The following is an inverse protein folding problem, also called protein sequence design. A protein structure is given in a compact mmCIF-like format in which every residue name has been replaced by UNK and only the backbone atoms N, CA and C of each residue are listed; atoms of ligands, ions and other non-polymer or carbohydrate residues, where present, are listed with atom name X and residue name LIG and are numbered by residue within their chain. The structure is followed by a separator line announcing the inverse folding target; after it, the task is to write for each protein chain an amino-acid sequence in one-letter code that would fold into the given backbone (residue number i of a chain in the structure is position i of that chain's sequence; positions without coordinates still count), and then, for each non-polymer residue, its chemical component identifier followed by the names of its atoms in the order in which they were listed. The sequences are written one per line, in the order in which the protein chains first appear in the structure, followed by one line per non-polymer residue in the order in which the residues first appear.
data_IF_838747105854
#
_entry.id   IF_838747105854
#
_cell.length_a   1.000
_cell.length_b   1.000
_cell.length_c   1.000
_cell.angle_alpha   90.00
_cell.angle_beta   90.00
_cell.angle_gamma   90.00
#
_symmetry.space_group_name_H-M   'P 1'
#
loop_
_entity.id
_entity.type
_entity.pdbx_description
1 polymer ?
#
# COMPACT_ATOMS: atom_id res chain seq x y z
N UNK A 1 10.33 15.93 27.09
CA UNK A 1 11.07 14.54 26.43
C UNK A 1 11.32 14.30 25.41
N UNK A 2 12.05 14.09 24.64
CA UNK A 2 12.43 14.11 23.11
C UNK A 2 11.33 13.29 22.22
N UNK A 3 10.80 13.34 21.55
CA UNK A 3 9.88 12.74 20.86
C UNK A 3 10.23 11.59 20.03
N UNK A 4 10.30 10.55 20.22
CA UNK A 4 10.42 9.01 19.02
C UNK A 4 10.77 9.71 17.75
N UNK A 5 12.25 9.69 16.89
CA UNK A 5 12.10 9.15 15.76
C UNK A 5 11.46 7.76 15.42
N UNK A 6 11.00 7.77 13.70
CA UNK A 6 10.43 5.99 13.23
C UNK A 6 11.89 5.95 12.33
N UNK A 7 11.39 4.23 12.08
CA UNK A 7 11.93 3.52 11.09
C UNK A 7 10.63 2.91 10.64
N UNK A 8 10.58 3.30 9.51
CA UNK A 8 9.67 2.51 8.54
C UNK A 8 9.93 1.64 7.67
N UNK A 9 9.64 -0.02 8.00
CA UNK A 9 10.02 -0.67 7.29
C UNK A 9 8.79 -1.16 5.37
N UNK A 10 9.77 -1.25 4.60
CA UNK A 10 8.90 -1.05 3.33
C UNK A 10 10.21 -2.02 2.08
N UNK A 11 9.22 -3.12 1.04
CA UNK A 11 10.22 -3.20 -0.01
C UNK A 11 10.18 -2.40 -1.00
N UNK A 12 11.59 -1.39 -0.75
CA UNK A 12 11.31 -0.40 -1.32
C UNK A 12 11.94 -0.51 -2.97
N UNK A 13 11.87 -1.98 -3.56
CA UNK A 13 12.13 -2.10 -4.98
C UNK A 13 10.37 -1.77 -5.62
N UNK A 14 9.30 -2.24 -5.23
CA UNK A 14 8.24 -2.02 -5.96
C UNK A 14 7.55 -0.89 -5.59
N UNK A 15 7.70 0.40 -4.89
CA UNK A 15 7.63 1.81 -4.88
C UNK A 15 7.02 1.87 -6.23
N UNK A 16 7.29 2.04 -7.05
CA UNK A 16 6.82 2.11 -8.59
C UNK A 16 5.32 1.25 -9.26
N UNK A 17 5.54 0.35 -8.02
CA UNK A 17 4.25 -0.53 -9.23
C UNK A 17 3.24 -0.90 -7.54
N UNK A 18 3.68 -0.69 -6.40
CA UNK A 18 2.66 -0.83 -5.51
C UNK A 18 2.45 0.54 -4.85
N UNK A 19 1.05 0.16 -4.42
CA UNK A 19 0.73 2.14 -4.02
C UNK A 19 0.58 1.86 -2.51
N UNK A 20 0.86 0.04 -1.75
CA UNK A 20 1.34 -0.01 -0.40
C UNK A 20 2.24 0.20 -0.13
N UNK A 21 3.14 0.12 -1.16
CA UNK A 21 5.08 0.40 -1.22
C UNK A 21 4.79 2.14 -0.48
N UNK A 22 4.26 2.75 -1.71
CA UNK A 22 4.16 4.07 -1.84
C UNK A 22 3.60 4.86 -0.92
N UNK A 23 2.67 4.16 -0.13
CA UNK A 23 2.08 4.73 0.89
C UNK A 23 2.88 5.18 2.27
N UNK A 24 3.63 3.78 2.14
CA UNK A 24 5.13 3.61 3.45
C UNK A 24 5.87 4.97 3.07
N UNK A 25 5.90 5.33 1.64
CA UNK A 25 7.25 6.21 1.37
C UNK A 25 6.71 7.37 1.80
N UNK A 26 5.53 7.76 1.49
CA UNK A 26 4.62 9.11 2.09
C UNK A 26 4.68 8.95 3.01
N UNK A 27 4.42 7.79 4.35
CA UNK A 27 4.22 7.89 5.94
C UNK A 27 5.49 8.83 6.11
N UNK A 28 6.93 8.33 5.58
CA UNK A 28 8.04 8.65 6.31
C UNK A 28 7.89 10.53 6.16
N UNK A 29 7.57 10.31 5.01
CA UNK A 29 7.87 12.37 4.41
C UNK A 29 6.47 12.93 5.04
N UNK A 30 5.51 12.68 5.16
CA UNK A 30 4.45 12.74 6.71
C UNK A 30 4.77 13.38 8.13
N UNK A 31 5.24 12.14 8.33
CA UNK A 31 6.02 11.91 9.89
C UNK A 31 7.26 13.12 9.35
N UNK A 32 8.17 13.55 8.76
CA UNK A 32 9.18 14.67 8.90
C UNK A 32 8.00 15.96 8.67
N UNK A 33 7.04 15.93 8.22
CA UNK A 33 6.01 17.26 8.25
C UNK A 33 5.72 17.61 9.70
N UNK A 34 5.69 16.33 10.34
CA UNK A 34 5.65 16.83 12.24
C UNK A 34 6.55 17.21 12.24
N UNK A 35 7.88 17.62 12.20
CA UNK A 35 9.10 18.15 13.15
C UNK A 35 10.00 16.64 13.56
N UNK A 36 9.61 15.93 13.15
CA UNK A 36 10.51 14.27 13.49
C UNK A 36 11.39 13.76 12.25
N UNK A 37 12.14 12.82 12.65
CA UNK A 37 13.17 12.19 11.92
C UNK A 37 12.80 10.59 11.26
N UNK A 38 12.50 10.45 10.16
CA UNK A 38 11.90 9.20 9.56
C UNK A 38 13.20 8.79 8.62
N UNK A 39 13.40 7.29 9.23
CA UNK A 39 14.49 6.50 8.02
C UNK A 39 13.74 5.50 7.67
N UNK A 40 13.98 5.21 6.34
CA UNK A 40 13.43 3.93 5.78
C UNK A 40 14.58 2.73 5.70
N UNK A 41 14.02 1.55 5.91
CA UNK A 41 14.79 0.45 6.10
C UNK A 41 13.70 -0.87 5.50
N UNK A 42 15.14 -0.97 4.24
CA UNK A 42 14.40 -2.12 3.36
C UNK A 42 14.78 -3.11 3.71
N UNK A 43 13.67 -4.53 3.30
CA UNK A 43 13.73 -6.08 3.88
C UNK A 43 13.82 -6.99 3.03
N UNK A 44 14.33 -8.26 2.98
CA UNK A 44 14.23 -9.15 1.67
C UNK A 44 13.44 -10.49 2.95
N UNK A 45 12.91 -11.81 2.55
CA UNK A 45 12.92 -13.30 2.81
C UNK A 45 14.30 -13.94 2.45
N UNK A 46 14.75 -14.12 3.64
CA UNK A 46 16.17 -15.11 3.09
C UNK A 46 15.60 -16.95 4.00
N UNK A 47 15.44 -17.71 2.91
CA UNK A 47 15.74 -18.99 3.65
C UNK A 47 14.26 -18.83 4.65
N UNK A 48 12.96 -17.99 4.23
CA UNK A 48 11.31 -18.11 4.95
C UNK A 48 11.72 -17.08 5.83
N UNK A 49 12.79 -16.67 6.06
CA UNK A 49 13.10 -15.63 7.42
C UNK A 49 12.86 -14.49 6.93
N UNK A 50 12.33 -14.05 7.59
CA UNK A 50 12.48 -12.00 7.22
C UNK A 50 13.29 -11.44 7.76
N UNK A 51 14.15 -10.48 6.89
CA UNK A 51 15.26 -9.94 7.64
C UNK A 51 15.84 -8.12 6.72
N UNK A 52 15.44 -7.71 8.08
CA UNK A 52 16.19 -6.13 7.50
C UNK A 52 17.18 -6.32 6.78
N UNK A 53 17.29 -5.26 5.34
CA UNK A 53 18.80 -5.28 5.16
C UNK A 53 19.99 -4.00 5.67
N UNK A 54 20.93 -4.50 6.55
CA UNK A 54 21.51 -3.73 7.34
C UNK A 54 22.63 -2.95 6.48
N UNK A 55 22.67 -2.33 5.38
CA UNK A 55 23.58 -1.57 4.79
C UNK A 55 23.46 -0.34 4.09
N UNK A 56 24.54 0.19 4.17
CA UNK A 56 24.14 1.97 3.99
C UNK A 56 24.50 1.65 2.53
N UNK A 57 23.17 2.11 1.84
CA UNK A 57 23.23 2.26 0.78
C UNK A 57 23.75 3.35 -0.04
N UNK A 58 24.21 4.12 0.16
CA UNK A 58 24.96 5.49 -0.27
C UNK A 58 26.56 4.98 -0.40
N UNK A 59 27.18 3.86 0.27
CA UNK A 59 28.37 3.72 0.65
C UNK A 59 28.45 2.50 0.09
N UNK A 60 27.37 1.46 -0.17
CA UNK A 60 27.95 -0.13 -0.25
C UNK A 60 27.99 -0.01 -2.08
N UNK A 61 29.33 -0.73 -2.21
CA UNK A 61 29.44 -1.32 -3.39
C UNK A 61 28.85 -3.19 -3.91
N UNK A 62 28.17 -2.72 -4.96
CA UNK A 62 27.43 -3.93 -5.43
C UNK A 62 28.41 -4.95 -6.50
N UNK A 63 28.26 -6.23 -5.82
CA UNK A 63 29.39 -7.13 -5.94
C UNK A 63 28.76 -7.71 -7.15
N UNK A 64 27.39 -7.38 -8.13
CA UNK A 64 27.46 -8.20 -9.33
C UNK A 64 25.85 -7.83 -9.68
N UNK A 65 25.60 -7.93 -11.08
CA UNK A 65 24.25 -7.18 -11.93
C UNK A 65 23.16 -7.21 -10.96
N UNK A 66 22.70 -7.67 -10.24
CA UNK A 66 21.33 -8.37 -9.83
C UNK A 66 21.29 -7.06 -8.36
N UNK A 67 22.13 -7.42 -7.45
CA UNK A 67 22.98 -6.26 -6.44
C UNK A 67 23.12 -4.31 -6.86
N UNK A 68 23.55 -4.44 -7.97
CA UNK A 68 23.31 -3.24 -8.81
C UNK A 68 22.15 -3.00 -9.04
N UNK A 69 21.23 -3.67 -9.29
CA UNK A 69 19.80 -2.99 -9.97
C UNK A 69 19.07 -2.31 -8.72
N UNK A 70 19.26 -3.85 -7.70
CA UNK A 70 19.16 -3.93 -6.47
C UNK A 70 19.07 -2.16 -5.88
N UNK A 71 20.13 -2.17 -5.52
CA UNK A 71 21.01 -1.06 -4.58
C UNK A 71 20.49 0.34 -6.10
N UNK A 72 20.99 -0.28 -7.08
CA UNK A 72 20.54 1.81 -8.02
C UNK A 72 18.78 1.62 -7.80
N UNK A 73 17.78 0.67 -7.86
CA UNK A 73 16.64 1.31 -7.70
C UNK A 73 16.12 1.49 -6.24
N UNK A 74 17.01 1.41 -5.05
CA UNK A 74 16.85 1.81 -3.56
C UNK A 74 17.32 3.56 -3.49
N UNK A 75 18.38 3.53 -4.38
CA UNK A 75 19.02 4.95 -4.67
C UNK A 75 17.74 5.93 -5.29
N UNK A 76 17.66 5.63 -6.61
CA UNK A 76 16.59 6.23 -7.29
C UNK A 76 15.48 6.47 -6.54
N UNK A 77 14.81 5.48 -5.34
CA UNK A 77 13.81 5.47 -4.78
C UNK A 77 13.74 6.84 -3.47
N UNK A 78 15.06 6.82 -3.09
CA UNK A 78 15.73 7.66 -2.01
C UNK A 78 15.51 8.78 -2.43
N UNK A 79 16.48 8.89 -3.70
CA UNK A 79 16.50 10.45 -4.40
C UNK A 79 14.97 11.19 -4.60
N UNK A 80 14.54 10.51 -5.52
CA UNK A 80 13.00 10.58 -6.19
C UNK A 80 12.07 10.93 -4.96
N UNK A 81 11.74 10.42 -3.67
CA UNK A 81 10.93 10.89 -3.40
C UNK A 81 11.39 11.92 -1.65
N UNK A 82 12.81 11.87 -1.78
CA UNK A 82 13.52 12.42 -0.79
C UNK A 82 13.61 11.74 0.74
N UNK A 83 13.26 10.82 1.06
CA UNK A 83 13.60 9.41 1.95
C UNK A 83 15.09 9.86 1.99
N UNK A 84 15.42 9.24 3.86
CA UNK A 84 16.28 9.16 4.16
C UNK A 84 16.66 7.69 4.59
N UNK A 85 17.55 6.59 4.03
CA UNK A 85 17.87 5.26 4.39
C UNK A 85 18.25 5.01 5.84
N UNK A 86 17.78 4.06 6.54
CA UNK A 86 18.68 3.89 7.87
C UNK A 86 19.70 3.86 7.44
N UNK A 87 20.88 3.93 8.32
CA UNK A 87 22.07 3.81 8.30
C UNK A 87 22.88 3.03 10.08
N UNK A 88 21.93 3.56 10.68
CA UNK A 88 22.64 2.90 12.15
C UNK A 88 21.37 1.70 12.56
N UNK A 89 22.02 0.90 12.25
CA UNK A 89 21.01 -0.63 12.90
C UNK A 89 21.20 -1.00 14.48
N UNK A 90 22.34 -0.22 15.21
CA UNK A 90 22.34 -0.25 16.26
C UNK A 90 21.11 -0.47 17.36
N UNK A 91 20.87 -2.00 18.21
CA UNK A 91 19.79 -1.68 19.12
C UNK A 91 19.35 -0.42 19.58
N UNK A 92 20.45 0.70 20.45
CA UNK A 92 19.97 1.26 21.06
C UNK A 92 19.26 2.35 19.76
N UNK A 93 20.01 2.56 18.67
CA UNK A 93 19.38 3.59 18.28
C UNK A 93 17.47 3.10 17.76
N UNK A 94 17.05 1.59 17.66
CA UNK A 94 15.91 1.14 17.29
C UNK A 94 15.48 0.95 18.60
N UNK A 95 15.78 0.78 19.47
CA UNK A 95 15.20 1.02 20.88
C UNK A 95 14.41 2.85 21.26
N UNK A 96 15.19 3.57 20.43
CA UNK A 96 14.92 5.25 20.64
C UNK A 96 13.70 5.27 19.73
N UNK A 97 13.23 4.32 18.64
CA UNK A 97 12.51 5.17 17.61
C UNK A 97 11.02 4.15 18.02
N UNK A 98 10.45 4.73 17.18
CA UNK A 98 8.91 3.51 16.88
C UNK A 98 9.50 3.04 15.49
N UNK A 99 8.97 1.65 15.25
CA UNK A 99 9.05 0.81 14.38
C UNK A 99 7.78 0.67 13.36
N UNK A 100 7.70 1.03 12.23
CA UNK A 100 6.34 0.68 11.34
C UNK A 100 6.67 -0.57 10.54
N UNK A 101 5.89 -1.50 10.47
CA UNK A 101 6.22 -2.78 9.77
C UNK A 101 4.53 -3.04 9.11
N UNK A 102 4.84 -2.88 7.93
CA UNK A 102 3.23 -3.51 7.09
C UNK A 102 2.66 -4.88 7.15
N UNK A 103 1.83 -5.67 6.93
CA UNK A 103 1.39 -6.56 6.86
C UNK A 103 1.91 -7.51 6.30
N UNK A 104 2.24 -6.65 5.26
CA UNK A 104 3.67 -8.26 4.58
C UNK A 104 4.48 -8.32 4.95
N UNK A 105 4.92 -8.21 6.99
CA UNK A 105 6.35 -8.43 7.53
C UNK A 105 5.33 -8.75 8.36
N UNK A 106 5.73 -10.18 8.93
CA UNK A 106 4.86 -10.78 9.49
C UNK A 106 5.46 -10.66 11.39
N UNK A 107 6.65 -10.55 11.69
CA UNK A 107 7.73 -10.21 12.70
C UNK A 107 8.25 -9.10 13.25
N UNK A 108 8.55 -9.25 14.12
CA UNK A 108 10.31 -7.97 14.62
C UNK A 108 11.44 -8.19 13.82
N UNK A 109 11.44 -7.82 12.92
CA UNK A 109 13.06 -8.36 12.70
C UNK A 109 14.35 -7.59 13.10
N UNK A 110 14.09 -6.01 13.48
CA UNK A 110 14.66 -5.15 14.30
C UNK A 110 14.61 -5.43 15.53
N UNK A 111 14.11 -6.57 16.09
CA UNK A 111 13.58 -6.27 17.70
C UNK A 111 13.34 -4.98 18.38
N UNK A 112 12.33 -4.44 17.74
CA UNK A 112 12.26 -3.04 18.47
C UNK A 112 11.16 -3.21 19.31
N UNK A 113 11.55 -1.92 20.42
CA UNK A 113 10.12 -2.13 21.47
C UNK A 113 9.09 -1.28 21.26
N UNK A 114 9.23 -0.26 20.19
CA UNK A 114 7.73 0.40 20.37
C UNK A 114 7.46 -0.21 18.70
N UNK A 115 6.42 -0.76 18.65
CA UNK A 115 6.49 -1.39 17.19
C UNK A 115 4.66 -0.65 17.04
N UNK A 116 4.56 -0.54 15.45
CA UNK A 116 3.44 0.21 14.81
C UNK A 116 3.50 -0.89 13.28
N UNK A 117 2.23 -1.80 13.57
CA UNK A 117 1.81 -2.86 12.37
C UNK A 117 0.67 -1.82 11.77
N UNK A 118 1.10 -1.80 10.22
CA UNK A 118 0.29 -1.13 8.97
C UNK A 118 -0.28 -2.07 8.48
N UNK A 119 -1.68 -2.38 8.64
CA UNK A 119 -2.35 -3.19 7.69
C UNK A 119 -2.88 -2.63 6.30
N UNK A 120 -2.19 -2.60 5.37
CA UNK A 120 -2.32 -1.90 3.97
C UNK A 120 -3.17 -2.84 3.64
N UNK A 121 -3.54 -4.13 3.69
CA UNK A 121 -4.63 -5.31 2.97
C UNK A 121 -5.30 -6.11 4.33
N UNK A 122 -6.46 -6.66 4.44
CA UNK A 122 -7.07 -7.91 5.49
C UNK A 122 -5.67 -8.96 5.52
N UNK A 123 -5.89 -9.30 6.40
CA UNK A 123 -4.48 -10.55 7.54
C UNK A 123 -4.80 -11.96 6.31
N UNK A 124 -3.52 -12.15 6.26
CA UNK A 124 -3.59 -13.55 4.79
C UNK A 124 -4.14 -13.74 4.44
N UNK A 125 -4.58 -12.58 3.67
CA UNK A 125 -4.77 -12.43 2.01
C UNK A 125 -4.40 -13.18 0.79
N UNK A 126 -2.73 -12.01 1.04
CA UNK A 126 -1.32 -12.16 0.09
C UNK A 126 -0.52 -13.03 0.99
N UNK A 127 0.22 -13.51 2.37
CA UNK A 127 0.71 -14.10 2.53
C UNK A 127 0.40 -15.25 3.65
N UNK A 128 -1.27 -15.66 3.03
CA UNK A 128 -1.59 -17.14 3.43
C UNK A 128 -1.31 -17.64 5.35
N UNK A 129 -0.77 -15.95 5.89
CA UNK A 129 0.11 -16.34 6.70
C UNK A 129 -0.61 -14.49 8.09
N UNK A 130 -0.75 -15.26 9.54
CA UNK A 130 -1.29 -14.26 10.24
C UNK A 130 0.41 -13.25 10.82
N UNK A 131 -0.40 -12.01 11.19
CA UNK A 131 1.13 -10.85 11.38
C UNK A 131 1.17 -11.21 13.19
N UNK A 132 1.99 -11.30 13.22
CA UNK A 132 2.55 -11.61 14.68
C UNK A 132 2.58 -10.76 15.49
N UNK A 133 1.29 -10.11 15.83
CA UNK A 133 1.01 -8.96 16.78
C UNK A 133 1.28 -9.03 17.71
N UNK A 134 2.20 -8.12 18.84
CA UNK A 134 2.43 -7.73 19.86
C UNK A 134 1.22 -7.39 20.81
N UNK A 135 1.14 -7.76 22.08
CA UNK A 135 0.09 -7.39 23.29
C UNK A 135 0.04 -5.60 23.48
N UNK A 136 1.41 -4.78 22.81
CA UNK A 136 1.87 -3.44 22.90
C UNK A 136 2.07 -3.33 21.63
N UNK A 137 1.89 -3.69 20.23
CA UNK A 137 1.97 -3.34 19.41
C UNK A 137 0.89 -1.99 18.88
N UNK A 138 0.90 -1.15 18.48
CA UNK A 138 0.14 -0.01 17.64
C UNK A 138 -0.38 -0.61 16.60
N UNK A 139 -1.82 -0.87 16.11
CA UNK A 139 -2.50 -1.05 15.02
C UNK A 139 -2.66 0.15 14.35
N UNK A 140 -2.46 0.24 13.14
CA UNK A 140 -2.51 1.11 12.27
C UNK A 140 -3.33 0.66 11.24
N UNK A 141 -3.81 1.47 10.33
CA UNK A 141 -5.09 0.39 9.54
C UNK A 141 -4.84 1.17 7.93
N UNK A 142 -4.75 1.18 6.92
CA UNK A 142 -4.94 1.79 5.70
C UNK A 142 -6.38 1.91 5.62
N UNK A 143 -7.18 1.35 5.68
CA UNK A 143 -8.84 1.51 5.93
C UNK A 143 -9.61 0.53 7.24
N UNK A 144 -10.54 0.97 7.88
CA UNK A 144 -10.95 0.79 9.06
C UNK A 144 -11.62 -1.30 8.28
N UNK A 145 -11.89 -1.56 7.42
CA UNK A 145 -12.28 -2.94 6.85
C UNK A 145 -11.10 -3.74 6.95
N UNK A 146 -9.71 -3.56 7.17
CA UNK A 146 -8.40 -4.15 6.75
C UNK A 146 -8.36 -4.68 8.53
N UNK A 147 -8.71 -4.27 9.25
CA UNK A 147 -8.50 -4.34 10.54
C UNK A 147 -9.36 -4.23 11.87
N UNK A 148 -10.07 -5.26 12.88
CA UNK A 148 -11.61 -4.72 13.05
C UNK A 148 -11.38 -3.90 14.55
N UNK A 149 -10.18 -3.72 14.77
CA UNK A 149 -10.11 -2.55 15.76
C UNK A 149 -8.55 -1.62 15.96
N UNK A 150 -8.22 -0.93 15.09
CA UNK A 150 -7.34 0.08 14.75
C UNK A 150 -6.59 0.86 15.89
N UNK A 151 -6.29 1.28 16.09
CA UNK A 151 -5.59 2.26 16.96
C UNK A 151 -6.28 3.84 16.05
N UNK A 152 -5.40 3.83 14.74
CA UNK A 152 -6.09 4.83 14.05
C UNK A 152 -5.42 4.15 12.63
N UNK A 153 -6.85 5.25 11.60
CA UNK A 153 -6.74 4.83 10.13
C UNK A 153 -6.01 5.68 9.68
N UNK A 154 -4.88 5.23 8.48
CA UNK A 154 -4.48 6.29 7.45
C UNK A 154 -4.59 6.05 6.09
N UNK A 155 -6.12 6.01 5.40
CA UNK A 155 -6.26 6.06 4.53
C UNK A 155 -4.96 6.75 3.25
N UNK A 156 -4.52 5.70 2.56
CA UNK A 156 -3.44 6.52 1.71
C UNK A 156 -4.21 6.88 0.05
N UNK A 157 -4.46 7.56 -0.40
CA UNK A 157 -5.49 8.01 -1.56
C UNK A 157 -4.60 8.20 -2.60
N UNK A 158 -3.77 8.30 -2.95
CA UNK A 158 -2.50 9.52 -3.89
C UNK A 158 -3.33 8.66 -5.54
N UNK A 159 -3.77 9.73 -5.93
CA UNK A 159 -4.12 9.28 -7.50
C UNK A 159 -3.13 10.27 -8.41
N UNK A 160 -2.71 9.19 -9.37
CA UNK A 160 -1.79 10.30 -10.53
C UNK A 160 -2.38 10.99 -11.41
N UNK A 161 -1.63 12.13 -11.34
CA UNK A 161 -2.59 12.99 -12.33
C UNK A 161 -3.11 12.70 -13.71
N UNK A 162 -2.20 11.93 -14.24
CA UNK A 162 -2.60 10.85 -15.48
C UNK A 162 -3.58 11.05 -15.49
N UNK A 163 -4.63 10.24 -14.51
CA UNK A 163 -5.71 9.72 -14.55
C UNK A 163 -6.62 10.69 -14.67
N UNK A 164 -7.62 10.44 -15.16
CA UNK A 164 -8.67 11.81 -15.07
C UNK A 164 -9.62 11.94 -16.52
N UNK A 165 -10.74 12.27 -16.45
CA UNK A 165 -11.57 12.12 -17.64
C UNK A 165 -11.61 13.81 -18.35
N UNK A 166 -10.54 14.40 -18.31
CA UNK A 166 -10.46 15.36 -19.39
C UNK A 166 -10.45 15.12 -20.97
N UNK A 167 -10.89 15.94 -21.83
CA UNK A 167 -11.34 15.80 -23.29
C UNK A 167 -11.83 14.11 -23.40
N UNK A 168 -12.09 13.72 -22.79
CA UNK A 168 -13.35 12.32 -22.73
C UNK A 168 -14.68 12.24 -23.51
N UNK A 169 -14.76 11.38 -24.09
CA UNK A 169 -16.37 11.20 -24.43
C UNK A 169 -17.45 10.60 -22.88
N UNK A 170 -18.06 10.79 -22.76
CA UNK A 170 -19.08 10.26 -22.17
C UNK A 170 -19.47 8.77 -22.51
N UNK A 171 -19.18 8.11 -21.26
CA UNK A 171 -18.87 6.38 -21.07
C UNK A 171 -19.68 5.65 -21.80
N UNK A 172 -20.89 5.95 -22.12
CA UNK A 172 -22.20 5.88 -23.21
C UNK A 172 -21.57 5.77 -24.56
N UNK A 173 -21.12 6.45 -25.18
CA UNK A 173 -20.36 6.78 -26.14
C UNK A 173 -18.93 6.29 -26.46
N UNK A 174 -18.46 5.72 -25.70
CA UNK A 174 -16.58 4.88 -25.72
C UNK A 174 -17.52 2.89 -26.07
N UNK A 175 -15.95 2.99 -26.71
CA UNK A 175 -16.70 1.64 -27.79
C UNK A 175 -15.46 0.16 -27.06
N UNK A 176 -14.76 0.94 -26.31
CA UNK A 176 -13.64 -0.05 -25.82
C UNK A 176 -13.84 -0.42 -24.45
N UNK A 177 -14.12 -1.37 -24.28
CA UNK A 177 -14.12 -2.08 -22.76
C UNK A 177 -12.41 -3.08 -22.53
N UNK A 178 -12.46 -3.35 -21.23
CA UNK A 178 -11.48 -3.57 -20.81
C UNK A 178 -11.51 -4.58 -19.52
N UNK A 179 -10.75 -5.66 -19.38
CA UNK A 179 -10.33 -6.88 -18.86
C UNK A 179 -9.00 -6.31 -17.92
N UNK A 180 -9.11 -7.03 -16.55
CA UNK A 180 -8.05 -6.61 -15.23
C UNK A 180 -8.21 -8.10 -14.44
N UNK A 181 -7.25 -9.34 -14.48
CA UNK A 181 -7.98 -10.26 -13.55
C UNK A 181 -7.35 -9.88 -12.53
N UNK A 182 -6.19 -9.23 -12.09
CA UNK A 182 -5.55 -8.62 -11.20
C UNK A 182 -4.90 -10.37 -10.42
N UNK A 183 -5.16 -9.87 -8.91
CA UNK A 183 -5.51 -10.68 -7.83
C UNK A 183 -6.55 -12.06 -8.04
N UNK A 184 -7.27 -11.39 -8.63
CA UNK A 184 -8.76 -12.62 -8.89
C UNK A 184 -8.73 -14.01 -9.70
N UNK A 185 -6.98 -14.06 -10.21
CA UNK A 185 -6.60 -15.45 -10.30
C UNK A 185 -6.40 -16.46 -9.44
N UNK A 186 -6.06 -15.44 -7.85
CA UNK A 186 -6.10 -16.46 -6.31
C UNK A 186 -7.32 -16.63 -6.39
N UNK A 187 -8.64 -16.33 -6.96
CA UNK A 187 -9.41 -16.53 -6.26
C UNK A 187 -10.30 -17.29 -7.12
N UNK A 188 -9.54 -18.06 -8.32
CA UNK A 188 -10.20 -18.93 -9.53
C UNK A 188 -11.11 -18.33 -10.42
N UNK A 189 -10.86 -17.16 -10.76
CA UNK A 189 -11.28 -16.17 -11.86
C UNK A 189 -10.03 -15.93 -12.63
N UNK A 190 -9.95 -16.93 -13.64
CA UNK A 190 -8.71 -16.71 -14.51
C UNK A 190 -8.92 -16.10 -16.06
N UNK A 191 -9.98 -15.95 -16.35
CA UNK A 191 -10.60 -15.84 -17.72
C UNK A 191 -11.15 -14.62 -17.98
N UNK A 192 -10.52 -13.71 -18.86
CA UNK A 192 -11.39 -11.97 -19.21
C UNK A 192 -12.61 -12.08 -19.75
N UNK A 193 -13.36 -11.35 -19.88
CA UNK A 193 -14.84 -10.96 -20.26
C UNK A 193 -14.28 -11.65 -22.03
N UNK A 194 -15.36 -11.79 -22.26
CA UNK A 194 -15.00 -12.17 -24.00
C UNK A 194 -15.03 -10.80 -24.89
N UNK A 195 -14.45 -10.42 -25.84
CA UNK A 195 -14.11 -9.27 -26.67
C UNK A 195 -13.95 -7.77 -26.18
N UNK A 196 -13.12 -8.15 -24.63
CA UNK A 196 -12.53 -6.58 -24.29
C UNK A 196 -11.02 -6.82 -24.15
N UNK A 197 -10.36 -6.27 -24.44
CA UNK A 197 -8.77 -5.42 -24.31
C UNK A 197 -8.42 -6.09 -23.02
N UNK A 198 -7.24 -6.99 -22.77
CA UNK A 198 -7.05 -7.57 -21.96
C UNK A 198 -5.77 -6.52 -20.86
N UNK A 199 -6.11 -6.00 -19.89
CA UNK A 199 -4.50 -5.47 -19.12
C UNK A 199 -4.20 -5.96 -18.31
N UNK A 200 -2.75 -6.29 -17.69
CA UNK A 200 -2.14 -6.96 -16.54
C UNK A 200 -1.27 -6.31 -15.88
N UNK A 201 -0.12 -6.83 -14.89
CA UNK A 201 0.16 -6.31 -14.17
C UNK A 201 1.54 -5.35 -15.15
N UNK A 202 1.91 -5.48 -16.10
CA UNK A 202 3.08 -5.28 -16.87
C UNK A 202 2.73 -4.74 -18.44
N UNK A 203 1.20 -4.91 -18.58
CA UNK A 203 1.07 -4.06 -19.79
C UNK A 203 -0.66 -3.27 -20.02
N UNK A 204 -0.79 -2.25 -20.62
CA UNK A 204 0.79 -1.36 -21.24
C UNK A 204 1.76 -1.11 -20.12
N UNK A 205 2.28 -0.67 -20.38
CA UNK A 205 4.29 -0.42 -20.22
C UNK A 205 4.31 0.76 -19.14
N UNK A 206 3.44 1.39 -19.41
CA UNK A 206 3.58 2.83 -19.20
C UNK A 206 2.21 3.34 -18.42
N UNK A 207 2.04 3.80 -17.59
CA UNK A 207 0.56 4.64 -16.70
C UNK A 207 -0.01 6.00 -17.99
N UNK A 208 1.31 5.91 -18.43
CA UNK A 208 0.63 6.86 -19.87
C UNK A 208 -0.78 6.09 -20.33
N UNK A 209 0.34 5.32 -21.23
CA UNK A 209 -0.27 4.30 -22.03
C UNK A 209 -1.67 3.36 -21.21
N UNK A 210 -1.63 3.33 -20.29
CA UNK A 210 -3.05 2.43 -19.18
C UNK A 210 -3.69 4.18 -19.62
N UNK A 211 -3.55 5.39 -18.83
CA UNK A 211 -4.69 6.35 -18.93
C UNK A 211 -4.54 6.86 -19.84
N UNK A 212 -4.35 6.35 -21.51
CA UNK A 212 -5.17 6.72 -22.49
C UNK A 212 -6.11 5.34 -23.08
N UNK A 213 -6.01 4.49 -22.59
CA UNK A 213 -6.94 3.28 -22.52
C UNK A 213 -8.13 3.19 -21.93
N UNK A 214 -7.53 3.56 -20.28
CA UNK A 214 -8.76 3.47 -19.35
C UNK A 214 -9.49 5.04 -19.87
N UNK A 215 -9.05 6.46 -20.45
CA UNK A 215 -10.01 7.43 -21.02
C UNK A 215 -10.91 6.79 -22.17
N UNK A 216 -10.37 5.78 -22.85
CA UNK A 216 -11.55 5.29 -23.53
C UNK A 216 -12.48 4.42 -23.48
N UNK A 217 -12.01 3.74 -22.36
CA UNK A 217 -12.67 2.50 -21.69
C UNK A 217 -14.59 3.07 -21.05
N UNK A 218 -15.46 2.13 -21.68
CA UNK A 218 -16.54 2.52 -20.69
C UNK A 218 -16.73 1.40 -20.16
N UNK A 219 -16.29 -0.13 -19.96
CA UNK A 219 -16.80 -0.51 -19.13
C UNK A 219 -15.14 -0.90 -18.67
N UNK A 220 -14.72 -1.35 -17.25
CA UNK A 220 -13.49 -2.22 -16.78
C UNK A 220 -13.68 -3.36 -16.17
N UNK A 221 -14.09 -3.92 -16.36
CA UNK A 221 -14.25 -5.09 -15.96
C UNK A 221 -12.85 -6.26 -15.35
N UNK A 222 -13.06 -6.06 -13.56
CA UNK A 222 -11.94 -6.33 -12.74
C UNK A 222 -12.66 -7.39 -12.40
N UNK A 223 -11.30 -8.51 -11.42
CA UNK A 223 -11.52 -9.58 -10.20
C UNK A 223 -10.61 -9.34 -9.38
N UNK A 224 -10.46 -7.93 -9.07
CA UNK A 224 -9.14 -7.07 -8.29
C UNK A 224 -10.28 -5.87 -7.89
N UNK A 225 -10.95 -6.62 -6.62
CA UNK A 225 -11.98 -5.37 -6.34
C UNK A 225 -11.10 -4.69 -5.32
N UNK A 226 -10.07 -4.81 -4.57
CA UNK A 226 -9.33 -3.67 -3.46
C UNK A 226 -7.76 -3.46 -4.83
N UNK A 227 -7.83 -2.59 -5.75
CA UNK A 227 -6.90 -2.34 -6.50
C UNK A 227 -6.89 -0.97 -6.63
N UNK A 228 -5.95 -0.09 -6.53
CA UNK A 228 -5.90 1.59 -6.85
C UNK A 228 -5.97 1.79 -8.51
N UNK A 229 -6.16 0.57 -9.08
CA UNK A 229 -6.90 0.65 -10.79
C UNK A 229 -8.12 1.25 -10.56
N UNK A 230 -8.64 0.43 -10.18
CA UNK A 230 -10.11 0.74 -10.11
C UNK A 230 -10.63 2.19 -10.00
N UNK A 231 -9.68 2.81 -8.62
CA UNK A 231 -9.88 4.01 -8.81
C UNK A 231 -9.47 5.48 -9.69
N UNK A 232 -8.87 4.72 -10.44
CA UNK A 232 -7.77 5.32 -11.18
C UNK A 232 -8.87 4.79 -13.04
N UNK A 233 -9.49 4.27 -12.52
CA UNK A 233 -10.54 3.87 -14.00
C UNK A 233 -11.64 5.06 -13.75
N UNK A 234 -11.84 5.05 -12.21
CA UNK A 234 -13.64 6.17 -11.91
C UNK A 234 -12.63 7.78 -12.04
N UNK A 235 -11.52 8.04 -12.47
CA UNK A 235 -10.81 9.06 -12.56
C UNK A 235 -11.12 9.32 -14.08
N UNK A 236 -10.98 8.26 -14.74
CA UNK A 236 -10.78 8.28 -16.55
C UNK A 236 -12.44 8.49 -16.95
N UNK A 237 -13.05 8.35 -15.63
CA UNK A 237 -14.80 7.77 -16.25
C UNK A 237 -15.27 6.57 -16.84
N UNK A 238 -13.97 5.99 -16.65
CA UNK A 238 -14.92 4.42 -16.94
C UNK A 238 -15.52 3.88 -16.16
N UNK A 239 -16.25 2.61 -15.95
CA UNK A 239 -17.18 2.19 -14.95
C UNK A 239 -16.66 0.78 -14.62
N UNK A 240 -15.65 0.84 -13.31
CA UNK A 240 -15.35 -0.61 -13.13
C UNK A 240 -16.97 -1.39 -12.46
N UNK A 241 -16.62 -2.50 -13.03
CA UNK A 241 -17.40 -3.75 -13.70
C UNK A 241 -16.72 -5.09 -12.47
N UNK A 242 -17.28 -5.39 -11.44
CA UNK A 242 -16.85 -5.79 -10.22
C UNK A 242 -16.87 -7.62 -10.71
N UNK A 243 -16.17 -8.51 -11.70
CA UNK A 243 -17.16 -9.53 -11.75
C UNK A 243 -16.44 -11.15 -10.38
N UNK A 244 -15.51 -10.03 -9.72
CA UNK A 244 -15.19 -10.94 -8.20
C UNK A 244 -15.26 -9.54 -7.15
N UNK A 245 -15.77 -10.08 -6.08
CA UNK A 245 -15.51 -9.04 -4.80
C UNK A 245 -14.18 -9.78 -3.78
N UNK A 246 -14.11 -10.82 -3.73
CA UNK A 246 -13.58 -12.04 -2.80
C UNK A 246 -11.96 -11.29 -2.71
N UNK A 247 -11.20 -11.36 -1.70
CA UNK A 247 -11.86 -11.81 -0.31
C UNK A 247 -13.20 -10.61 0.27
N UNK A 248 -13.49 -9.46 -0.24
CA UNK A 248 -13.93 -8.63 0.06
C UNK A 248 -15.89 -8.94 -0.10
N UNK A 249 -16.82 -8.43 0.81
CA UNK A 249 -17.96 -8.30 0.63
C UNK A 249 -18.27 -6.70 0.15
N UNK A 250 -19.32 -7.09 -0.70
CA UNK A 250 -19.80 -5.72 -1.29
C UNK A 250 -20.54 -4.64 0.11
N UNK A 251 -20.35 -4.71 1.01
CA UNK A 251 -20.49 -4.08 2.70
C UNK A 251 -19.26 -3.84 2.79
N UNK A 252 -18.13 -4.12 2.98
CA UNK A 252 -16.73 -4.09 2.82
C UNK A 252 -16.44 -2.87 2.09
N UNK A 253 -16.91 -3.23 0.45
CA UNK A 253 -16.26 -2.39 -0.38
C UNK A 253 -16.88 -0.54 0.07
N UNK A 254 -18.09 -0.87 0.38
CA UNK A 254 -18.71 0.12 0.96
C UNK A 254 -18.52 0.76 2.13
N UNK A 255 -17.83 0.20 2.65
CA UNK A 255 -17.37 1.07 3.92
C UNK A 255 -16.00 1.28 4.22
N UNK A 256 -15.01 1.46 3.26
CA UNK A 256 -14.11 1.81 2.52
C UNK A 256 -13.93 3.39 2.91
N UNK A 257 -13.06 3.97 3.38
CA UNK A 257 -12.78 5.74 3.48
C UNK A 257 -13.42 6.43 2.73
N UNK A 258 -13.24 6.39 1.23
CA UNK A 258 -14.01 7.27 0.37
C UNK A 258 -15.14 6.47 0.00
N UNK A 259 -15.66 5.28 0.54
CA UNK A 259 -17.00 4.93 0.23
C UNK A 259 -18.20 6.15 0.20
N UNK A 260 -19.52 5.43 -0.50
CA UNK A 260 -19.81 4.46 -1.44
C UNK A 260 -18.95 4.31 -2.68
N UNK A 261 -18.39 2.97 -2.90
CA UNK A 261 -17.25 2.81 -4.10
C UNK A 261 -18.16 2.74 -5.86
N UNK A 262 -18.34 3.79 -6.81
CA UNK A 262 -18.89 3.37 -7.81
C UNK A 262 -18.45 2.47 -8.65
N UNK A 263 -19.86 1.22 -8.46
CA UNK A 263 -19.93 0.00 -9.73
C UNK A 263 -20.76 -0.59 -10.12
N UNK A 264 -20.40 -1.42 -11.51
CA UNK A 264 -21.40 -2.54 -11.48
C UNK A 264 -20.81 -4.01 -10.56
N UNK A 265 -22.11 -4.84 -10.15
CA UNK A 265 -21.51 -5.93 -9.81
C UNK A 265 -23.04 -6.94 -9.96
N UNK A 266 -22.65 -7.97 -9.62
CA UNK A 266 -23.56 -9.07 -9.96
C UNK A 266 -25.07 -8.47 -8.74
N UNK A 267 -26.00 -8.75 -9.68
CA UNK A 267 -27.25 -8.42 -9.09
C UNK A 267 -27.84 -6.72 -9.30
N UNK A 268 -26.94 -5.72 -9.54
CA UNK A 268 -27.51 -4.40 -9.72
C UNK A 268 -28.44 -4.28 -10.80
N UNK A 269 -29.05 -3.86 -11.30
CA UNK A 269 -29.92 -3.74 -12.21
C UNK A 269 -29.39 -1.66 -12.67
N UNK A 270 -28.99 -1.85 -14.23
CA UNK A 270 -29.23 -0.65 -14.61
C UNK A 270 -30.80 0.16 -15.30
N UNK A 271 -31.12 1.04 -13.92
CA UNK A 271 -32.34 1.60 -14.95
C UNK A 271 -31.76 2.55 -16.32
N UNK A 272 -32.97 3.10 -17.09
CA UNK A 272 -32.68 4.18 -18.32
C UNK A 272 -32.00 5.04 -17.63
N UNK A 273 -31.80 5.98 -16.56
CA UNK A 273 -30.48 6.61 -16.14
C UNK A 273 -29.32 6.40 -16.04
N UNK A 274 -29.00 5.20 -15.99
CA UNK A 274 -27.81 4.43 -15.15
C UNK A 274 -26.61 5.40 -15.59
N UNK A 275 -26.11 5.92 -16.92
CA UNK A 275 -25.33 6.36 -16.96
C UNK A 275 -25.00 7.60 -16.44
N UNK A 276 -26.05 8.56 -15.87
CA UNK A 276 -26.31 9.70 -15.33
C UNK A 276 -26.21 9.36 -14.13
N UNK A 277 -26.82 8.53 -13.50
CA UNK A 277 -26.77 8.40 -12.04
C UNK A 277 -24.88 7.61 -11.45
N UNK A 278 -24.64 7.10 -12.21
CA UNK A 278 -22.88 6.39 -12.12
C UNK A 278 -22.15 7.80 -11.88
N UNK A 279 -22.46 8.73 -12.74
CA UNK A 279 -21.36 9.77 -13.17
C UNK A 279 -21.58 10.57 -11.98
N UNK A 280 -23.16 10.76 -11.48
CA UNK A 280 -22.88 11.57 -10.20
C UNK A 280 -22.56 11.35 -9.05
N UNK A 281 -22.82 9.79 -8.92
CA UNK A 281 -21.78 8.56 -7.61
C UNK A 281 -20.21 9.20 -8.32
N UNK A 282 -19.95 9.12 -9.53
CA UNK A 282 -18.29 8.82 -9.63
C UNK A 282 -17.60 10.34 -8.82
N UNK A 283 -18.29 11.45 -9.87
CA UNK A 283 -17.85 12.55 -8.83
C UNK A 283 -17.87 12.96 -7.04
N UNK A 284 -19.11 12.57 -6.51
CA UNK A 284 -19.32 12.51 -5.57
C UNK A 284 -18.26 11.43 -4.83
N UNK A 285 -18.02 10.47 -5.19
CA UNK A 285 -16.34 9.41 -4.90
C UNK A 285 -15.14 10.36 -4.78
N UNK A 286 -15.28 10.79 -5.98
CA UNK A 286 -13.84 11.45 -5.94
C UNK A 286 -13.67 12.88 -5.34
N UNK A 287 -14.12 13.70 -5.15
CA UNK A 287 -14.62 15.01 -3.91
C UNK A 287 -14.18 14.31 -2.71
N UNK A 288 -14.70 12.78 -2.29
CA UNK A 288 -14.42 12.24 -0.77
C UNK A 288 -12.64 11.83 -0.62
N UNK A 289 -12.52 11.20 -2.56
CA UNK A 289 -11.05 10.64 -2.76
C UNK A 289 -10.48 12.14 -2.15
N UNK A 290 -10.61 13.40 -2.77
CA UNK A 290 -9.38 14.79 -2.61
C UNK A 290 -9.56 14.80 -1.26
N UNK A 291 -10.66 14.78 -0.32
CA UNK A 291 -10.83 15.26 0.99
C UNK A 291 -9.53 14.17 1.61
N UNK A 292 -9.58 12.57 1.04
CA UNK A 292 -8.53 12.23 2.25
C UNK A 292 -7.35 12.79 1.61
N UNK A 293 -7.10 12.75 0.33
CA UNK A 293 -5.68 12.99 0.27
C UNK A 293 -5.08 14.23 0.54
N UNK A 294 -6.24 15.56 0.61
CA UNK A 294 -5.73 16.89 1.29
C UNK A 294 -5.16 16.49 2.89
N UNK A 295 -5.92 15.81 3.31
CA UNK A 295 -6.00 15.63 4.82
C UNK A 295 -5.02 14.78 5.18
N UNK A 296 -4.73 13.90 4.21
CA UNK A 296 -3.53 13.13 4.51
C UNK A 296 -2.52 13.08 5.54
N UNK A 297 -1.61 14.27 5.49
CA UNK A 297 -0.85 14.78 6.56
C UNK A 297 -0.94 15.17 8.05
N UNK A 298 -2.65 15.78 8.27
CA UNK A 298 -3.24 15.46 9.42
C UNK A 298 -3.54 14.38 10.04
N UNK A 299 -3.45 13.39 8.92
CA UNK A 299 -3.77 11.96 9.95
C UNK A 299 -2.75 11.10 10.40
N UNK A 300 -1.92 11.55 9.18
CA UNK A 300 -0.38 11.33 9.49
C UNK A 300 0.14 11.59 11.42
N UNK A 301 -0.26 13.06 10.99
CA UNK A 301 0.07 13.55 12.52
C UNK A 301 -0.22 13.15 14.01
N UNK A 302 -2.02 13.11 13.63
CA UNK A 302 -3.00 12.77 14.70
C UNK A 302 -2.28 11.16 14.61
N UNK A 303 -2.13 10.36 13.91
CA UNK A 303 -1.63 8.60 14.22
C UNK A 303 0.14 9.03 14.92
N UNK A 304 0.66 9.79 14.87
CA UNK A 304 1.66 10.08 15.68
C UNK A 304 1.84 10.56 17.10
N UNK A 305 0.95 11.46 17.04
CA UNK A 305 0.21 11.82 18.11
C UNK A 305 -0.32 10.88 19.37
N UNK A 306 -1.24 9.77 18.53
CA UNK A 306 -1.44 8.69 19.33
C UNK A 306 -0.79 7.47 20.04
N UNK A 307 0.40 7.22 18.77
CA UNK A 307 1.04 6.43 18.75
C UNK A 307 2.05 6.80 20.05
N UNK A 308 2.59 8.17 20.56
CA UNK A 308 3.62 8.25 21.62
C UNK A 308 3.03 8.07 22.36
N UNK A 309 1.11 8.70 23.07
CA UNK A 309 0.39 8.55 24.02
C UNK A 309 0.41 7.19 24.60
N UNK A 310 -0.02 5.80 23.17
CA UNK A 310 0.17 4.76 23.54
C UNK A 310 1.61 4.11 23.95
N UNK A 311 2.47 4.26 23.42
CA UNK A 311 3.99 3.67 23.83
C UNK A 311 4.69 4.88 25.30
N UNK A 312 3.63 5.62 25.93
CA UNK A 312 4.21 6.53 26.86
C UNK A 312 3.31 6.09 28.36
N UNK A 313 1.82 5.73 27.52
CA UNK A 313 1.42 4.60 28.81
C UNK A 313 1.88 3.14 29.45
N UNK A 314 2.65 2.77 28.44
CA UNK A 314 3.10 1.32 28.94
C UNK A 314 4.46 1.38 28.64
N UNK A 315 5.16 1.72 29.64
CA UNK A 315 6.41 1.39 29.60
C UNK A 315 6.90 0.24 29.57
N UNK A 316 7.60 -0.62 28.57
CA UNK A 316 8.05 -1.73 27.98
C UNK A 316 8.58 -2.67 29.27
N UNK A 317 7.80 -3.46 29.85
CA UNK A 317 8.61 -4.71 30.32
C UNK A 317 9.74 -5.30 29.04
N UNK A 318 10.50 -5.77 29.62
CA UNK A 318 12.02 -6.55 28.74
C UNK A 318 10.97 -7.54 27.88
N UNK A 319 11.32 -7.83 26.40
CA UNK A 319 10.80 -8.67 25.54
C UNK A 319 11.39 -10.38 26.43
N UNK A 320 10.79 -11.18 27.08
CA UNK A 320 11.15 -12.23 27.47
C UNK A 320 12.38 -12.92 26.21
N UNK A 321 13.50 -13.39 26.97
CA UNK A 321 14.42 -14.09 26.02
C UNK A 321 13.83 -15.18 25.24
N UNK A 322 13.81 -14.82 23.44
CA UNK A 322 13.08 -15.49 22.63
C UNK A 322 15.01 -16.48 22.56
N UNK A 323 15.00 -17.64 22.40
CA UNK A 323 16.16 -18.76 22.12
C UNK A 323 16.97 -18.28 20.93
N UNK A 324 17.60 -17.27 21.13
CA UNK A 324 18.67 -16.88 19.86
C UNK A 324 19.05 -18.03 19.34
N UNK A 325 18.69 -18.20 18.44
CA UNK A 325 19.55 -19.37 16.93
C UNK A 325 20.77 -18.03 16.60
N UNK A 326 22.07 -18.26 16.83
CA UNK A 326 22.62 -17.52 16.63
C UNK A 326 22.77 -16.57 15.10
N UNK A 327 23.05 -15.07 15.41
CA UNK A 327 22.77 -14.55 13.90
C UNK A 327 24.26 -15.71 13.10
N UNK A 328 23.71 -16.19 12.03
CA UNK A 328 24.89 -16.67 11.08
C UNK A 328 25.46 -15.28 10.46
N UNK A 329 26.40 -15.17 10.58
CA UNK A 329 27.77 -14.34 9.88
C UNK A 329 26.87 -14.55 8.19
N UNK A 330 27.11 -13.06 8.02
CA UNK A 330 27.17 -13.00 6.86
C UNK A 330 26.97 -13.67 5.44
N UNK A 331 25.69 -14.71 5.03
CA UNK A 331 26.11 -16.14 4.31
C UNK A 331 26.54 -15.46 2.58
N UNK A 332 27.45 -15.90 1.99
CA UNK A 332 28.36 -15.85 1.10
C UNK A 332 27.09 -16.02 -0.13
N UNK A 333 26.33 -15.12 -1.12
CA UNK A 333 25.89 -14.82 -1.74
C UNK A 333 26.71 -16.16 -3.03
N UNK A 334 25.99 -17.19 -3.47
CA UNK A 334 26.78 -18.23 -4.79
C UNK A 334 24.96 -17.73 -5.27
N UNK A 335 25.30 -17.28 -6.55
CA UNK A 335 24.30 -16.93 -7.90
C UNK A 335 22.85 -17.15 -7.55
#
# INVERSE_FOLDING_TARGET
MKRPDYIICAPLQWTFSSNGVLALVRLARSIEKTGRRAYMCTYRHVNGVEAAIGIDFDTYAPKNEGEQQFVGTIRRVAQEFGITMLKDFSQQHVDDCIVVYPEALLTNPLNAKRVVRYFLNREGIVSGRKVNVGPDDFILAHSRVMHPDPHHVCYFAELNPLFHNRGTHPAEHRQLDISYIGKGSVYGITDPVPETVVITRTWPETKQELAILLRNCRFFFTADACSNLNTEALACGAIPAFRDTGPWTNEDIDSFEPAPFPRLYEGVQAGDDFFAEFEKERLGYLERLQRLIDGWDDSVAQMADKADVHFALRPHTAPAPRDTAPASAAGRVTA
#
